data_IF_109660000570
#
_entry.id   IF_109660000570
#
_cell.length_a   1.000
_cell.length_b   1.000
_cell.length_c   1.000
_cell.angle_alpha   90.00
_cell.angle_beta   90.00
_cell.angle_gamma   90.00
#
_symmetry.space_group_name_H-M   'P 1'
#
loop_
_entity.id
_entity.type
_entity.pdbx_description
1 polymer ?
#
# COMPACT_ATOMS: atom_id res chain seq x y z
N UNK A 1 29.81 4.75 15.97
CA UNK A 1 28.82 5.68 15.07
C UNK A 1 27.26 4.49 15.42
N UNK A 2 26.70 5.13 15.48
CA UNK A 2 25.33 4.89 15.54
C UNK A 2 24.93 3.51 15.15
N UNK A 3 24.46 2.61 15.66
CA UNK A 3 24.16 1.55 14.69
C UNK A 3 22.82 2.12 13.99
N UNK A 4 22.77 1.66 12.26
CA UNK A 4 21.58 2.04 11.75
C UNK A 4 20.40 1.39 11.74
N UNK A 5 19.33 1.40 12.59
CA UNK A 5 18.14 -0.09 12.91
C UNK A 5 17.20 -0.09 11.70
N UNK A 6 16.96 -1.14 11.24
CA UNK A 6 15.90 -1.96 10.46
C UNK A 6 15.07 -2.29 11.42
N UNK A 7 13.96 -2.02 11.48
CA UNK A 7 12.70 -2.96 11.83
C UNK A 7 12.71 -4.80 11.07
N UNK A 8 12.59 -5.52 12.03
CA UNK A 8 12.86 -6.67 11.30
C UNK A 8 11.41 -7.06 11.22
N UNK A 9 10.46 -6.64 11.18
CA UNK A 9 9.10 -6.94 10.65
C UNK A 9 9.08 -6.32 9.09
N UNK A 10 9.85 -5.43 8.72
CA UNK A 10 9.38 -5.03 7.79
C UNK A 10 10.75 -5.56 6.40
N UNK A 11 11.36 -6.15 6.68
CA UNK A 11 12.23 -7.16 6.22
C UNK A 11 12.12 -8.22 4.36
N UNK A 12 10.39 -8.45 5.29
CA UNK A 12 9.49 -8.85 4.18
C UNK A 12 9.51 -8.01 3.04
N UNK A 13 9.60 -6.83 2.98
CA UNK A 13 9.15 -5.54 1.96
C UNK A 13 10.53 -5.46 1.33
N UNK A 14 11.32 -6.10 1.91
CA UNK A 14 13.00 -6.02 1.09
C UNK A 14 12.96 -7.44 0.30
N UNK A 15 12.22 -8.77 0.70
CA UNK A 15 12.19 -10.05 -0.11
C UNK A 15 11.20 -9.61 -0.98
N UNK A 16 10.25 -8.71 -0.65
CA UNK A 16 9.14 -8.52 -2.03
C UNK A 16 10.07 -7.43 -3.42
N UNK A 17 10.49 -6.77 -2.43
CA UNK A 17 11.16 -5.97 -3.67
C UNK A 17 12.08 -7.21 -4.35
N UNK A 18 13.70 -8.22 -3.35
CA UNK A 18 14.29 -8.68 -4.34
C UNK A 18 13.69 -9.77 -4.86
N UNK A 19 12.27 -10.37 -4.82
CA UNK A 19 11.45 -11.19 -6.08
C UNK A 19 11.18 -10.41 -6.95
N UNK A 20 10.95 -8.96 -7.40
CA UNK A 20 10.48 -8.05 -8.38
C UNK A 20 11.69 -8.10 -8.69
N UNK A 21 12.42 -7.48 -8.53
CA UNK A 21 13.91 -7.67 -9.10
C UNK A 21 14.48 -8.85 -10.03
N UNK A 22 14.39 -10.24 -9.11
CA UNK A 22 15.08 -11.38 -9.63
C UNK A 22 14.05 -11.66 -10.99
N UNK A 23 12.46 -11.38 -10.95
CA UNK A 23 11.48 -11.44 -12.13
C UNK A 23 11.81 -10.82 -13.13
N UNK A 24 12.59 -9.77 -12.75
CA UNK A 24 12.46 -9.24 -14.40
C UNK A 24 14.12 -8.94 -14.90
N UNK A 25 14.88 -9.54 -13.84
CA UNK A 25 16.19 -9.59 -14.16
C UNK A 25 16.90 -10.63 -15.46
N UNK A 26 17.31 -10.36 -16.33
CA UNK A 26 18.27 -11.29 -17.10
C UNK A 26 19.44 -11.86 -17.08
N UNK A 27 18.96 -13.20 -17.18
CA UNK A 27 20.26 -14.10 -16.63
C UNK A 27 21.61 -13.08 -17.23
N UNK A 28 23.03 -13.22 -16.29
CA UNK A 28 24.02 -12.32 -16.50
C UNK A 28 23.74 -11.26 -16.66
N UNK A 29 22.89 -10.69 -16.15
CA UNK A 29 22.60 -8.63 -15.53
C UNK A 29 24.05 -9.15 -14.57
N UNK A 30 25.00 -7.76 -14.92
CA UNK A 30 25.71 -7.35 -14.25
C UNK A 30 25.32 -6.71 -12.66
N UNK A 31 26.15 -7.51 -11.76
CA UNK A 31 26.05 -7.16 -10.24
C UNK A 31 25.97 -5.85 -10.30
N UNK A 32 26.97 -4.93 -10.62
CA UNK A 32 27.26 -2.92 -10.71
C UNK A 32 25.12 -2.91 -10.86
N UNK A 33 24.76 -3.23 -12.03
CA UNK A 33 23.93 -2.69 -12.14
C UNK A 33 22.38 -2.58 -11.61
N UNK A 34 22.35 -4.34 -11.12
CA UNK A 34 21.30 -5.20 -9.84
C UNK A 34 21.59 -4.11 -9.04
N UNK A 35 23.05 -4.08 -8.27
CA UNK A 35 22.89 -3.24 -7.18
C UNK A 35 22.10 -2.32 -7.16
N UNK A 36 22.54 -0.99 -8.27
CA UNK A 36 21.76 0.16 -8.59
C UNK A 36 20.36 0.36 -8.38
N UNK A 37 19.90 -0.89 -9.20
CA UNK A 37 18.60 -1.34 -9.61
C UNK A 37 18.02 -1.06 -8.04
N UNK A 38 18.43 -2.60 -7.15
CA UNK A 38 18.44 -2.81 -5.57
C UNK A 38 18.55 -1.19 -4.81
N UNK A 39 18.97 -0.95 -4.94
CA UNK A 39 19.25 0.33 -4.15
C UNK A 39 17.81 1.64 -4.58
N UNK A 40 17.73 1.70 -5.85
CA UNK A 40 16.76 2.43 -6.21
C UNK A 40 15.57 2.54 -5.69
N UNK A 41 15.23 0.50 -5.60
CA UNK A 41 14.19 0.19 -5.07
C UNK A 41 14.02 0.11 -3.50
N UNK A 42 15.23 -0.25 -2.77
CA UNK A 42 14.83 0.35 -0.99
C UNK A 42 14.87 1.90 -1.13
N UNK A 43 15.26 2.52 -1.66
CA UNK A 43 14.78 3.70 -1.51
C UNK A 43 13.55 4.21 -1.65
N UNK A 44 12.51 3.61 -2.97
CA UNK A 44 11.49 3.22 -3.00
C UNK A 44 10.38 2.92 -1.64
N UNK A 45 11.15 1.87 -1.49
CA UNK A 45 10.27 1.01 -0.23
C UNK A 45 10.31 1.38 0.79
N UNK A 46 11.43 1.86 1.38
CA UNK A 46 11.62 2.75 2.57
C UNK A 46 10.56 4.01 2.70
N UNK A 47 10.56 5.05 1.39
CA UNK A 47 9.43 5.99 1.12
C UNK A 47 7.91 5.81 1.07
N UNK A 48 7.30 4.37 0.86
CA UNK A 48 6.28 3.68 0.90
C UNK A 48 5.66 3.13 1.54
N UNK A 49 7.02 2.83 2.60
CA UNK A 49 6.71 1.99 4.09
C UNK A 49 6.39 3.14 5.24
N UNK A 50 6.90 4.35 4.90
CA UNK A 50 7.41 4.99 6.16
C UNK A 50 8.66 5.34 6.85
N UNK A 51 9.61 4.47 6.50
CA UNK A 51 10.78 4.44 6.81
C UNK A 51 11.98 5.16 6.53
N UNK A 52 11.45 6.62 6.30
CA UNK A 52 12.48 7.64 6.28
C UNK A 52 13.42 7.60 7.68
N UNK A 53 13.21 7.61 8.36
CA UNK A 53 13.70 7.48 10.00
C UNK A 53 15.63 6.57 9.78
N UNK A 54 14.79 5.67 8.75
CA UNK A 54 16.25 4.57 8.60
C UNK A 54 17.20 5.63 6.97
N UNK A 55 16.31 6.23 6.08
CA UNK A 55 16.85 6.55 5.17
C UNK A 55 17.71 8.14 5.64
N UNK A 56 16.83 8.99 6.98
CA UNK A 56 17.92 10.54 7.22
C UNK A 56 18.89 9.69 8.11
N UNK A 57 18.99 8.56 8.87
CA UNK A 57 19.87 8.12 9.80
C UNK A 57 21.08 7.70 8.63
N UNK A 58 20.70 6.67 7.52
CA UNK A 58 21.88 6.90 6.43
C UNK A 58 22.22 8.16 5.62
N UNK A 59 21.42 9.22 5.57
CA UNK A 59 21.97 10.62 5.22
C UNK A 59 22.49 11.31 5.83
N UNK A 60 22.71 11.23 7.68
CA UNK A 60 23.39 11.58 8.54
C UNK A 60 25.18 10.40 8.64
N UNK A 61 24.82 9.55 8.08
CA UNK A 61 25.91 8.78 8.26
C UNK A 61 26.89 8.88 6.94
N UNK A 62 25.60 8.85 5.99
CA UNK A 62 26.64 9.35 4.34
C UNK A 62 25.74 10.94 3.98
N UNK A 63 27.07 12.06 4.13
CA UNK A 63 26.45 13.25 4.04
C UNK A 63 26.25 13.73 2.72
N UNK A 64 26.90 13.06 1.70
CA UNK A 64 26.77 12.99 -0.01
C UNK A 64 25.10 12.48 -0.05
N UNK A 65 24.15 11.98 0.41
CA UNK A 65 22.95 11.76 -0.03
C UNK A 65 21.78 12.89 0.73
N UNK A 66 21.49 13.04 -1.17
CA UNK A 66 20.27 13.96 -1.07
C UNK A 66 18.95 13.10 -1.25
N UNK A 67 18.55 12.88 -0.30
CA UNK A 67 17.03 12.15 -0.04
C UNK A 67 15.75 12.54 -1.13
N UNK A 68 16.38 14.55 -1.55
CA UNK A 68 15.06 14.73 -2.84
C UNK A 68 15.81 13.64 -4.31
N UNK A 69 16.49 12.88 -4.33
CA UNK A 69 16.87 12.31 -5.10
C UNK A 69 16.80 11.33 -5.20
N UNK A 70 16.33 10.17 -5.70
CA UNK A 70 16.29 8.54 -5.46
C UNK A 70 17.55 8.26 -6.18
N UNK A 71 18.16 9.00 -6.83
CA UNK A 71 19.51 8.49 -7.47
C UNK A 71 20.61 8.80 -7.07
N UNK A 72 20.72 9.14 -6.33
CA UNK A 72 21.79 9.58 -5.18
C UNK A 72 22.59 8.47 -4.31
N UNK A 73 21.30 7.63 -3.60
CA UNK A 73 21.63 6.50 -2.72
C UNK A 73 22.22 5.52 -3.82
N UNK A 74 21.61 5.00 -4.96
CA UNK A 74 21.97 4.28 -5.68
C UNK A 74 23.28 4.40 -6.70
N UNK A 75 23.58 6.04 -6.71
CA UNK A 75 25.12 6.38 -7.14
C UNK A 75 25.72 6.82 -6.26
N UNK A 76 25.61 6.08 -5.07
CA UNK A 76 26.72 6.74 -3.97
C UNK A 76 28.03 6.09 -3.98
N UNK A 77 28.74 5.58 -4.05
CA UNK A 77 30.66 5.24 -4.43
C UNK A 77 30.20 4.04 -3.22
N UNK A 78 30.60 4.55 -2.44
CA UNK A 78 30.73 3.36 -1.38
C UNK A 78 29.65 2.21 -0.77
N UNK A 79 28.13 2.87 -0.92
CA UNK A 79 27.38 2.11 -0.83
C UNK A 79 26.72 1.30 -1.64
N UNK A 80 27.02 1.57 -3.03
CA UNK A 80 26.77 0.70 -4.32
C UNK A 80 28.06 -0.42 -4.32
N UNK A 81 29.73 -0.18 -4.23
CA UNK A 81 30.90 -0.85 -4.26
C UNK A 81 30.58 -1.91 -2.85
N UNK A 82 29.67 -1.86 -1.71
CA UNK A 82 29.89 -2.32 -0.93
C UNK A 82 28.97 -3.52 -1.07
N UNK A 83 27.13 -3.22 -1.52
CA UNK A 83 26.46 -3.83 -2.37
C UNK A 83 26.96 -5.00 -3.30
N UNK A 84 27.85 -4.40 -4.21
CA UNK A 84 28.40 -5.37 -5.61
C UNK A 84 29.31 -6.05 -4.64
N UNK A 85 30.07 -5.68 -3.84
CA UNK A 85 30.70 -7.31 -3.05
C UNK A 85 29.86 -8.06 -2.72
N UNK A 86 28.63 -7.55 -1.96
CA UNK A 86 27.81 -8.75 -1.25
C UNK A 86 27.43 -9.38 -2.09
N UNK A 87 26.74 -8.87 -3.42
CA UNK A 87 25.92 -9.44 -4.45
C UNK A 87 26.92 -10.59 -5.16
N UNK A 88 28.19 -10.50 -5.59
CA UNK A 88 29.08 -11.42 -5.93
C UNK A 88 29.27 -12.24 -5.25
N UNK A 89 29.15 -11.90 -3.78
CA UNK A 89 29.94 -13.13 -2.68
C UNK A 89 28.57 -13.95 -2.91
N UNK A 90 27.68 -14.13 -2.86
CA UNK A 90 25.93 -14.52 -2.94
C UNK A 90 26.04 -15.67 -4.49
N UNK A 91 26.91 -14.85 -5.30
CA UNK A 91 26.75 -15.57 -7.05
C UNK A 91 25.14 -15.74 -7.13
N UNK A 92 24.31 -14.82 -7.50
CA UNK A 92 22.88 -14.77 -8.05
C UNK A 92 22.82 -15.87 -8.61
N UNK A 93 23.32 -15.94 -10.15
CA UNK A 93 23.43 -17.03 -10.75
C UNK A 93 23.70 -18.53 -10.45
N UNK A 94 23.91 -18.46 -9.63
CA UNK A 94 24.49 -20.07 -8.86
C UNK A 94 22.93 -20.79 -8.94
N UNK A 95 23.70 -22.67 -9.24
CA UNK A 95 22.39 -23.29 -8.68
C UNK A 95 21.99 -23.83 -7.23
N UNK A 96 20.86 -22.51 -7.33
CA UNK A 96 20.04 -22.76 -5.74
C UNK A 96 18.61 -23.02 -5.64
N UNK A 97 17.98 -23.51 -4.61
CA UNK A 97 16.65 -22.90 -4.83
C UNK A 97 16.14 -21.70 -4.87
N UNK A 98 15.22 -21.00 -5.85
CA UNK A 98 15.07 -19.96 -6.45
C UNK A 98 14.42 -19.09 -5.21
N UNK A 99 13.55 -19.97 -4.42
CA UNK A 99 12.45 -19.44 -3.45
C UNK A 99 13.67 -18.58 -2.34
N UNK A 100 15.06 -19.45 -2.36
CA UNK A 100 15.76 -18.27 -1.11
C UNK A 100 16.22 -17.17 -1.45
N UNK A 101 16.03 -17.17 -2.93
CA UNK A 101 17.06 -15.84 -3.56
C UNK A 101 16.52 -14.41 -2.83
N UNK A 102 15.00 -13.88 -2.66
CA UNK A 102 14.93 -13.00 -2.42
C UNK A 102 15.19 -12.56 -0.79
N UNK A 103 15.52 -13.68 -0.41
CA UNK A 103 15.96 -13.12 1.47
C UNK A 103 17.26 -13.03 1.60
N UNK A 104 17.89 -14.26 0.60
CA UNK A 104 19.17 -13.28 0.32
C UNK A 104 19.63 -11.81 -0.57
N UNK A 105 18.93 -11.42 -0.60
CA UNK A 105 19.34 -10.24 -1.30
C UNK A 105 18.76 -9.09 -0.59
N UNK A 106 17.51 -9.56 0.28
CA UNK A 106 17.29 -8.43 1.48
C UNK A 106 18.71 -8.67 3.07
N UNK A 107 19.28 -9.75 2.92
CA UNK A 107 20.77 -9.88 4.04
C UNK A 107 21.57 -9.21 3.35
N UNK A 108 21.88 -9.45 2.02
CA UNK A 108 22.54 -8.04 1.12
C UNK A 108 22.79 -7.04 1.43
N UNK A 109 21.49 -6.72 1.30
CA UNK A 109 21.11 -4.91 1.45
C UNK A 109 21.28 -4.48 2.55
N UNK A 110 20.66 -5.11 3.65
CA UNK A 110 20.92 -5.11 4.84
C UNK A 110 22.32 -4.99 5.44
N UNK A 111 22.87 -5.63 4.80
CA UNK A 111 24.57 -5.83 5.42
C UNK A 111 25.12 -4.45 4.75
N UNK A 112 25.16 -4.99 3.23
CA UNK A 112 25.50 -3.47 2.16
C UNK A 112 25.50 -2.12 3.13
N UNK A 113 24.16 -2.05 3.56
CA UNK A 113 24.04 -0.75 3.91
C UNK A 113 24.19 -0.18 5.64
N UNK A 114 24.61 -1.62 6.31
CA UNK A 114 25.10 -1.41 7.42
C UNK A 114 24.16 -1.07 8.51
N UNK A 115 22.77 -1.57 7.55
CA UNK A 115 21.55 -1.97 8.73
C UNK A 115 21.73 -3.22 9.93
N UNK A 116 21.49 -2.58 11.15
CA UNK A 116 21.14 -3.63 12.25
C UNK A 116 19.59 -4.09 12.66
N UNK A 117 18.94 -5.41 12.11
CA UNK A 117 17.89 -5.39 12.26
C UNK A 117 17.84 -5.10 13.79
N UNK A 118 16.52 -4.26 14.11
CA UNK A 118 15.86 -4.39 15.74
C UNK A 118 14.80 -4.66 15.61
N UNK A 119 13.84 -5.94 16.89
CA UNK A 119 13.13 -5.62 16.83
C UNK A 119 12.56 -4.93 17.69
N UNK A 120 11.81 -3.84 16.96
CA UNK A 120 11.40 -2.61 18.02
C UNK A 120 10.20 -2.56 18.19
N UNK A 121 9.99 -2.89 20.15
CA UNK A 121 8.97 -2.37 20.37
C UNK A 121 7.86 -1.57 19.91
N UNK A 122 7.22 -2.61 18.92
CA UNK A 122 5.73 -1.86 18.58
C UNK A 122 5.17 -0.75 19.01
N UNK A 123 4.95 0.37 18.67
CA UNK A 123 4.55 1.69 19.73
C UNK A 123 3.29 1.57 18.78
N UNK A 124 2.30 0.45 19.09
CA UNK A 124 1.25 0.24 18.59
C UNK A 124 -0.01 0.71 19.59
N UNK A 125 -0.73 1.79 18.70
CA UNK A 125 -1.56 2.63 19.04
C UNK A 125 -2.81 1.39 18.68
N UNK A 126 -3.19 0.82 19.99
CA UNK A 126 -4.13 -0.59 19.84
C UNK A 126 -5.44 0.22 19.69
N UNK A 127 -6.27 0.55 18.50
CA UNK A 127 -7.57 1.05 18.45
C UNK A 127 -8.56 -0.06 19.00
N UNK A 128 -9.87 0.41 19.50
CA UNK A 128 -10.50 -0.77 19.92
C UNK A 128 -11.45 -0.52 19.05
N UNK A 129 -12.22 -2.23 18.58
CA UNK A 129 -13.20 -2.70 17.44
C UNK A 129 -13.99 -1.60 17.33
N UNK A 130 -14.61 -0.87 18.47
CA UNK A 130 -15.41 0.42 18.38
C UNK A 130 -15.69 1.54 17.44
N UNK A 131 -13.59 1.93 17.93
CA UNK A 131 -12.96 3.05 17.26
C UNK A 131 -12.99 2.81 15.91
N UNK A 132 -12.66 1.89 15.54
CA UNK A 132 -12.19 1.05 14.20
C UNK A 132 -13.39 1.24 13.60
N UNK A 133 -14.57 0.39 13.79
CA UNK A 133 -15.68 0.71 13.39
C UNK A 133 -16.14 1.91 12.48
N UNK A 134 -16.56 3.05 13.68
CA UNK A 134 -16.85 4.69 13.74
C UNK A 134 -15.92 5.26 12.88
N UNK A 135 -14.64 5.50 12.91
CA UNK A 135 -13.58 5.52 11.78
C UNK A 135 -13.31 5.27 10.41
N UNK A 136 -14.38 3.68 10.10
CA UNK A 136 -14.43 3.71 9.25
C UNK A 136 -15.69 3.78 8.20
N UNK A 137 -16.68 3.95 9.26
CA UNK A 137 -17.86 4.38 9.19
C UNK A 137 -17.94 5.86 8.59
N UNK A 138 -16.98 6.59 8.99
CA UNK A 138 -17.10 7.95 8.64
C UNK A 138 -16.73 8.18 7.47
N UNK A 139 -15.18 7.30 7.38
CA UNK A 139 -14.67 7.42 5.96
C UNK A 139 -15.68 6.95 4.66
N UNK A 140 -16.12 6.08 5.01
CA UNK A 140 -17.19 5.42 3.88
C UNK A 140 -18.21 6.28 3.32
N UNK A 141 -18.55 6.76 4.78
CA UNK A 141 -19.76 8.54 4.60
C UNK A 141 -19.41 9.79 3.83
N UNK A 142 -18.06 9.85 3.06
CA UNK A 142 -17.16 10.83 2.60
C UNK A 142 -17.59 10.23 1.20
N UNK A 143 -17.50 8.64 0.78
CA UNK A 143 -17.55 8.36 -0.56
C UNK A 143 -18.94 8.45 -0.54
N UNK A 144 -19.84 8.51 0.30
CA UNK A 144 -21.49 8.50 -0.06
C UNK A 144 -21.48 10.39 0.04
N UNK A 145 -21.16 10.96 0.39
CA UNK A 145 -21.54 12.91 0.26
C UNK A 145 -20.66 12.85 -0.61
N UNK A 146 -19.50 12.61 -0.81
CA UNK A 146 -18.82 13.16 -2.46
C UNK A 146 -19.47 12.38 -3.58
N UNK A 147 -20.46 11.01 -3.55
CA UNK A 147 -20.93 10.77 -4.40
C UNK A 147 -22.78 11.30 -4.32
N UNK A 148 -22.96 11.95 -3.53
CA UNK A 148 -24.87 12.47 -2.85
C UNK A 148 -24.79 14.04 -3.69
N UNK A 149 -24.04 14.56 -4.48
CA UNK A 149 -23.91 15.46 -4.85
C UNK A 149 -25.56 15.73 -5.43
N UNK A 150 -26.42 17.06 -5.23
CA UNK A 150 -27.83 16.73 -6.23
C UNK A 150 -27.29 16.61 -7.20
N UNK A 151 -28.83 16.37 -7.93
CA UNK A 151 -28.94 16.48 -9.27
C UNK A 151 -28.70 17.81 -9.93
N UNK A 152 -28.56 18.06 -10.86
CA UNK A 152 -28.45 19.50 -11.77
C UNK A 152 -30.27 19.56 -12.00
N UNK A 153 -30.78 20.25 -11.48
CA UNK A 153 -32.33 21.24 -11.27
C UNK A 153 -32.86 20.50 -12.48
N UNK A 154 -32.46 19.75 -13.48
CA UNK A 154 -33.31 19.52 -14.97
C UNK A 154 -33.51 18.33 -15.18
N UNK A 155 -33.14 17.41 -14.72
CA UNK A 155 -33.46 15.85 -14.97
C UNK A 155 -34.31 15.59 -14.57
N UNK A 156 -35.13 14.75 -15.99
CA UNK A 156 -36.57 14.12 -15.53
C UNK A 156 -36.79 12.96 -14.66
N UNK A 157 -37.76 12.81 -13.66
CA UNK A 157 -37.93 11.88 -12.76
C UNK A 157 -38.18 10.38 -13.67
N UNK A 158 -38.10 10.07 -14.87
CA UNK A 158 -38.09 8.73 -15.61
C UNK A 158 -36.98 8.27 -16.07
N UNK A 159 -35.77 8.94 -15.78
CA UNK A 159 -34.73 7.99 -16.00
C UNK A 159 -33.60 7.79 -14.45
N UNK A 160 -34.35 7.88 -13.60
CA UNK A 160 -33.37 7.40 -12.25
C UNK A 160 -32.57 6.15 -12.16
N UNK A 161 -33.62 5.38 -12.81
CA UNK A 161 -32.72 4.03 -13.07
C UNK A 161 -31.12 3.37 -13.75
N UNK A 162 -30.91 4.50 -13.98
CA UNK A 162 -29.31 4.43 -14.24
C UNK A 162 -28.42 5.59 -13.55
N UNK A 163 -28.20 5.46 -12.26
CA UNK A 163 -27.14 6.45 -11.71
C UNK A 163 -25.79 6.26 -11.83
N UNK A 164 -25.61 6.44 -13.29
CA UNK A 164 -24.11 6.86 -13.77
C UNK A 164 -22.92 7.10 -12.89
N UNK A 165 -22.14 6.56 -11.88
CA UNK A 165 -21.60 6.89 -10.84
C UNK A 165 -21.11 7.88 -10.83
N UNK A 166 -21.47 9.20 -10.57
CA UNK A 166 -21.24 10.72 -10.28
C UNK A 166 -19.46 10.78 -10.11
N UNK A 167 -18.35 9.67 -9.68
CA UNK A 167 -17.39 10.15 -10.20
C UNK A 167 -16.78 10.13 -11.76
N UNK A 168 -17.58 9.87 -12.44
CA UNK A 168 -17.07 9.54 -13.78
C UNK A 168 -16.94 11.07 -14.32
N UNK A 169 -18.44 11.30 -14.27
CA UNK A 169 -18.80 13.05 -14.35
C UNK A 169 -17.83 13.95 -13.62
N UNK A 170 -17.34 13.78 -12.58
CA UNK A 170 -16.61 14.47 -11.64
C UNK A 170 -15.21 14.84 -12.72
N UNK A 171 -14.85 13.19 -12.69
CA UNK A 171 -13.33 13.13 -13.42
C UNK A 171 -13.67 13.86 -14.80
N UNK A 172 -14.60 13.57 -15.80
CA UNK A 172 -15.12 13.56 -17.44
C UNK A 172 -14.77 15.34 -17.35
N UNK A 173 -15.42 16.31 -15.97
CA UNK A 173 -15.51 17.43 -15.73
C UNK A 173 -13.88 18.06 -16.12
N UNK A 174 -13.44 17.65 -14.90
CA UNK A 174 -11.86 17.66 -14.26
C UNK A 174 -10.84 18.12 -15.54
N UNK A 175 -10.93 16.46 -16.53
CA UNK A 175 -10.37 16.21 -17.29
C UNK A 175 -10.78 17.00 -18.67
N UNK A 176 -11.73 17.59 -18.85
CA UNK A 176 -12.04 18.58 -19.49
C UNK A 176 -11.53 20.06 -19.63
N UNK A 177 -11.22 20.34 -18.32
CA UNK A 177 -10.23 21.63 -17.78
C UNK A 177 -9.11 21.56 -18.03
N UNK A 178 -8.53 20.62 -17.85
CA UNK A 178 -6.78 19.86 -17.73
C UNK A 178 -6.24 19.72 -19.49
N UNK A 179 -7.43 19.55 -20.36
CA UNK A 179 -7.65 19.06 -21.92
C UNK A 179 -7.12 20.35 -22.27
N UNK A 180 -5.86 20.07 -23.38
CA UNK A 180 -5.78 21.43 -24.08
C UNK A 180 -6.94 21.70 -25.41
N UNK A 181 -6.89 23.21 -25.86
CA UNK A 181 -8.41 23.30 -26.03
C UNK A 181 -8.27 22.77 -27.88
N UNK A 182 -7.26 22.46 -27.98
CA UNK A 182 -6.90 21.54 -29.57
C UNK A 182 -7.63 20.29 -29.64
N UNK A 183 -7.49 19.49 -28.17
CA UNK A 183 -8.07 17.92 -28.46
C UNK A 183 -9.31 18.16 -28.07
N UNK A 184 -10.06 19.21 -27.92
CA UNK A 184 -12.02 19.23 -27.14
C UNK A 184 -12.83 18.62 -28.29
N UNK A 185 -12.58 18.40 -29.31
CA UNK A 185 -13.60 17.71 -30.21
C UNK A 185 -13.07 16.42 -30.56
N UNK A 186 -11.61 15.55 -30.45
CA UNK A 186 -11.46 14.35 -29.90
C UNK A 186 -12.09 14.08 -28.51
N UNK A 187 -11.83 14.96 -27.40
CA UNK A 187 -12.22 14.60 -25.96
C UNK A 187 -13.46 14.08 -26.32
N UNK A 188 -14.53 14.51 -26.48
CA UNK A 188 -15.50 14.26 -26.43
C UNK A 188 -16.01 12.49 -27.02
N UNK A 189 -15.32 12.69 -28.17
CA UNK A 189 -15.59 10.98 -29.02
C UNK A 189 -14.96 9.93 -28.22
N UNK A 190 -13.90 10.48 -26.93
CA UNK A 190 -13.28 9.86 -25.96
C UNK A 190 -14.22 9.50 -25.29
N UNK A 191 -14.50 10.10 -24.45
CA UNK A 191 -15.42 10.58 -23.57
C UNK A 191 -16.56 9.04 -23.56
N UNK A 192 -17.34 9.71 -24.73
CA UNK A 192 -18.58 8.89 -25.32
C UNK A 192 -18.12 7.50 -25.27
N UNK A 193 -17.00 7.03 -25.29
CA UNK A 193 -16.77 5.47 -25.62
C UNK A 193 -16.05 5.42 -24.37
N UNK A 194 -15.89 5.84 -23.29
CA UNK A 194 -15.48 5.41 -21.67
C UNK A 194 -16.52 4.43 -20.94
N UNK A 195 -16.12 3.36 -19.92
CA UNK A 195 -16.68 2.89 -19.17
C UNK A 195 -17.77 3.98 -17.89
N UNK A 196 -18.68 3.33 -17.40
CA UNK A 196 -18.89 4.13 -16.47
C UNK A 196 -18.36 4.85 -15.22
N UNK A 197 -17.11 4.66 -14.98
CA UNK A 197 -15.82 4.90 -14.31
C UNK A 197 -14.90 5.72 -14.53
N UNK A 198 -15.13 6.23 -16.03
CA UNK A 198 -13.75 6.62 -16.69
C UNK A 198 -12.59 5.46 -17.05
N UNK A 199 -12.62 4.42 -16.91
CA UNK A 199 -11.26 3.78 -16.31
C UNK A 199 -11.29 3.38 -17.61
N UNK A 200 -11.99 2.52 -18.54
CA UNK A 200 -11.73 1.42 -19.81
C UNK A 200 -12.34 1.78 -21.18
N UNK A 201 -11.48 2.02 -22.28
CA UNK A 201 -12.73 2.23 -23.29
C UNK A 201 -13.47 1.01 -23.56
N UNK A 202 -14.79 1.35 -23.76
CA UNK A 202 -16.09 0.78 -24.21
C UNK A 202 -15.45 0.19 -25.90
N UNK A 203 -15.07 0.99 -26.33
CA UNK A 203 -14.72 1.11 -28.13
C UNK A 203 -13.71 1.82 -28.16
N UNK A 204 -12.83 1.42 -29.55
CA UNK A 204 -11.84 2.29 -29.74
C UNK A 204 -12.31 3.68 -30.41
N UNK A 205 -11.79 4.61 -30.23
CA UNK A 205 -12.59 5.83 -30.88
C UNK A 205 -12.03 6.05 -31.65
N UNK A 206 -12.33 6.88 -32.84
CA UNK A 206 -11.24 7.35 -34.62
C UNK A 206 -10.84 9.09 -34.03
N UNK A 207 -9.57 8.62 -33.68
CA UNK A 207 -8.96 10.13 -33.25
C UNK A 207 -7.74 9.65 -33.42
N UNK A 208 -6.95 11.17 -33.83
CA UNK A 208 -5.64 11.48 -34.14
C UNK A 208 -4.54 10.38 -32.98
N UNK A 209 -3.57 10.04 -32.99
CA UNK A 209 -2.99 9.50 -31.72
C UNK A 209 -2.29 10.60 -30.80
N UNK A 210 -2.01 11.57 -30.95
CA UNK A 210 -1.48 12.71 -30.04
C UNK A 210 -2.83 13.20 -29.17
N UNK A 211 -3.69 13.34 -29.90
CA UNK A 211 -4.89 14.04 -29.37
C UNK A 211 -5.47 13.00 -28.59
N UNK A 212 -5.64 11.21 -28.37
CA UNK A 212 -5.64 10.08 -28.04
C UNK A 212 -4.53 10.24 -26.80
N UNK A 213 -3.27 10.46 -26.86
CA UNK A 213 -2.14 10.61 -25.68
C UNK A 213 -2.36 11.91 -24.41
N UNK A 214 -2.89 13.01 -25.75
CA UNK A 214 -2.81 14.16 -24.32
C UNK A 214 -4.42 13.83 -23.68
N UNK A 215 -5.26 13.55 -24.69
CA UNK A 215 -6.67 13.35 -23.55
C UNK A 215 -6.42 12.11 -22.57
N UNK A 216 -5.33 10.81 -22.55
CA UNK A 216 -5.39 10.13 -21.56
C UNK A 216 -4.64 10.35 -20.45
N UNK A 217 -3.52 11.64 -20.72
CA UNK A 217 -2.78 12.14 -19.78
C UNK A 217 -4.05 12.98 -19.12
N UNK A 218 -4.35 13.94 -19.48
CA UNK A 218 -6.05 14.77 -18.86
C UNK A 218 -6.89 13.89 -17.69
N UNK A 219 -7.29 12.41 -18.49
CA UNK A 219 -8.20 11.84 -18.03
C UNK A 219 -7.27 11.02 -16.78
N UNK A 220 -6.21 11.10 -16.72
CA UNK A 220 -4.92 10.08 -15.67
C UNK A 220 -4.77 11.44 -14.70
N UNK A 221 -4.23 12.66 -14.89
CA UNK A 221 -4.06 13.53 -13.66
C UNK A 221 -5.50 13.91 -13.26
N UNK A 222 -6.73 14.54 -13.88
CA UNK A 222 -8.64 14.71 -13.35
C UNK A 222 -8.44 13.28 -12.53
N UNK A 223 -8.13 12.20 -12.88
CA UNK A 223 -8.14 11.29 -11.74
C UNK A 223 -7.82 10.84 -10.40
N UNK A 224 -6.84 11.23 -10.91
CA UNK A 224 -5.66 11.43 -9.43
C UNK A 224 -6.03 12.63 -8.59
N UNK A 225 -6.59 13.79 -9.27
CA UNK A 225 -6.95 15.06 -8.82
C UNK A 225 -8.30 14.88 -7.94
N UNK A 226 -9.33 14.28 -8.60
CA UNK A 226 -10.72 13.42 -7.81
C UNK A 226 -10.12 12.37 -6.33
N UNK A 227 -9.45 11.51 -7.09
CA UNK A 227 -9.37 10.49 -5.92
C UNK A 227 -8.54 10.96 -5.00
N UNK A 228 -7.27 11.95 -4.95
CA UNK A 228 -6.62 12.37 -4.21
C UNK A 228 -7.82 13.69 -3.06
N UNK A 229 -8.45 14.02 -3.44
CA UNK A 229 -9.61 14.77 -2.86
C UNK A 229 -10.68 14.06 -1.84
N UNK A 230 -11.01 13.11 -2.25
CA UNK A 230 -11.98 11.92 -1.60
C UNK A 230 -10.92 11.39 -0.60
N UNK A 231 -10.34 11.11 -1.22
CA UNK A 231 -9.07 10.17 0.18
C UNK A 231 -9.00 11.56 1.57
N UNK A 232 -8.33 12.67 0.69
CA UNK A 232 -8.21 13.55 1.75
C UNK A 232 -9.12 13.95 2.61
N UNK A 233 -10.18 13.62 2.22
CA UNK A 233 -11.92 14.61 2.84
C UNK A 233 -11.80 12.91 4.01
N UNK A 234 -12.37 12.07 3.50
CA UNK A 234 -11.94 10.74 4.40
C UNK A 234 -10.98 10.53 5.31
N UNK A 235 -9.66 10.63 5.19
CA UNK A 235 -8.85 11.80 6.39
C UNK A 235 -8.78 12.33 7.44
N UNK A 236 -9.49 13.14 6.82
CA UNK A 236 -10.11 14.55 7.63
C UNK A 236 -11.53 13.83 8.58
N UNK A 237 -12.53 12.68 8.28
CA UNK A 237 -13.34 12.76 8.66
C UNK A 237 -13.13 11.71 9.98
N UNK A 238 -12.12 10.80 9.04
CA UNK A 238 -11.23 9.89 10.36
C UNK A 238 -10.47 10.45 11.41
N UNK A 239 -9.67 11.41 10.91
CA UNK A 239 -8.83 12.36 12.09
C UNK A 239 -9.84 12.84 13.39
N UNK A 240 -10.81 13.62 12.51
CA UNK A 240 -11.94 14.61 13.48
C UNK A 240 -12.45 12.94 14.12
N UNK A 241 -12.68 11.79 13.95
CA UNK A 241 -13.36 10.68 14.39
C UNK A 241 -12.78 10.08 15.91
N UNK A 242 -11.32 10.01 15.51
CA UNK A 242 -9.86 9.29 16.08
C UNK A 242 -9.94 10.84 17.35
N UNK A 243 -9.81 11.66 17.28
CA UNK A 243 -9.37 12.65 17.74
C UNK A 243 -10.64 13.17 19.36
N UNK A 244 -11.68 12.33 19.02
CA UNK A 244 -12.49 12.78 20.51
C UNK A 244 -11.90 11.23 21.07
N UNK A 245 -11.64 10.57 20.84
CA UNK A 245 -11.05 9.16 21.62
C UNK A 245 -9.57 9.32 21.68
N UNK A 246 -8.52 9.09 20.69
CA UNK A 246 -7.40 9.33 20.55
C UNK A 246 -6.80 10.23 19.76
N UNK A 247 -6.64 11.43 21.03
CA UNK A 247 -6.12 12.60 20.05
C UNK A 247 -5.00 12.61 19.56
N UNK A 248 -4.15 11.77 20.13
CA UNK A 248 -2.16 12.26 19.74
C UNK A 248 -2.60 10.69 18.64
N UNK A 249 -2.92 9.72 18.62
CA UNK A 249 -3.31 9.18 17.37
C UNK A 249 -3.76 9.68 16.22
N UNK A 250 -5.09 10.56 16.23
CA UNK A 250 -5.54 11.75 15.44
C UNK A 250 -4.35 13.03 15.06
N UNK A 251 -3.27 13.34 16.03
CA UNK A 251 -2.44 14.33 15.87
C UNK A 251 -1.19 13.65 14.59
N UNK A 252 -0.89 11.91 15.22
CA UNK A 252 -0.07 11.72 14.24
C UNK A 252 -0.14 11.24 12.91
N UNK A 253 -1.96 11.44 12.35
CA UNK A 253 -2.24 11.45 10.68
C UNK A 253 -1.15 12.38 9.21
N UNK A 254 -0.82 13.80 10.55
CA UNK A 254 -0.59 15.23 9.49
C UNK A 254 0.44 15.06 10.45
N UNK A 255 1.56 14.34 11.13
CA UNK A 255 2.91 14.69 11.94
C UNK A 255 3.50 13.53 10.24
N UNK A 256 4.91 13.95 9.88
CA UNK A 256 5.44 13.54 8.98
C UNK A 256 6.24 12.19 9.88
N UNK A 257 5.34 11.04 9.17
CA UNK A 257 6.14 9.62 9.00
C UNK A 257 7.38 9.18 8.53
N UNK A 258 7.40 10.19 7.04
CA UNK A 258 8.55 9.93 6.49
C UNK A 258 9.18 11.50 6.62
N UNK A 259 10.85 11.77 5.64
CA UNK A 259 11.06 13.16 5.96
C UNK A 259 10.54 14.33 5.24
N UNK A 260 9.39 13.90 4.33
CA UNK A 260 8.72 14.77 3.38
C UNK A 260 7.10 14.65 3.22
N UNK A 261 6.62 13.07 3.65
CA UNK A 261 4.99 12.93 3.41
C UNK A 261 4.79 12.30 5.02
N UNK A 262 3.49 13.27 5.15
CA UNK A 262 2.48 12.85 6.10
C UNK A 262 2.18 11.37 5.70
N UNK A 263 1.58 10.28 6.60
CA UNK A 263 0.69 9.32 6.90
C UNK A 263 -0.60 9.56 5.45
N UNK A 264 -0.80 10.68 5.75
CA UNK A 264 -2.36 11.62 4.99
C UNK A 264 -1.67 11.44 3.30
N UNK A 265 -0.16 11.97 3.25
CA UNK A 265 0.04 12.02 1.83
C UNK A 265 0.80 10.85 1.58
N UNK A 266 1.14 9.56 2.06
CA UNK A 266 0.96 7.92 1.83
C UNK A 266 -0.40 8.02 1.34
N UNK A 267 -1.42 7.34 1.73
CA UNK A 267 -2.57 7.62 1.81
C UNK A 267 -2.77 7.84 -0.04
N UNK A 268 -3.02 9.24 -0.20
CA UNK A 268 -3.26 9.59 -1.28
C UNK A 268 -2.66 9.40 -2.19
N UNK A 269 -1.25 8.84 -2.32
CA UNK A 269 -0.74 8.01 -3.54
C UNK A 269 -1.10 7.07 -3.70
N UNK A 270 -1.44 6.17 -2.19
CA UNK A 270 -1.80 4.75 -2.58
C UNK A 270 -2.87 4.67 -3.56
N UNK A 271 -3.97 5.59 -2.95
CA UNK A 271 -5.16 5.57 -3.91
C UNK A 271 -4.70 6.01 -5.51
N UNK A 272 -4.03 7.04 -5.20
CA UNK A 272 -3.71 7.54 -6.83
C UNK A 272 -2.87 6.54 -8.23
N UNK A 273 -2.43 5.57 -7.36
CA UNK A 273 -1.58 4.58 -7.99
C UNK A 273 -2.21 4.06 -9.44
N UNK A 274 -1.68 4.05 -10.39
CA UNK A 274 -2.10 3.90 -11.91
C UNK A 274 -2.55 2.56 -12.13
N UNK A 275 -2.07 1.50 -10.83
CA UNK A 275 -2.43 -0.06 -10.72
C UNK A 275 -3.77 -0.42 -9.50
N UNK A 276 -4.48 0.44 -8.52
CA UNK A 276 -5.28 0.33 -8.21
C UNK A 276 -6.49 0.32 -9.38
N UNK A 277 -6.84 1.02 -10.03
CA UNK A 277 -7.85 0.72 -11.22
C UNK A 277 -8.06 -0.44 -11.80
N UNK A 278 -6.79 -1.27 -11.86
CA UNK A 278 -6.68 -2.84 -12.27
C UNK A 278 -6.77 -3.77 -11.85
N UNK A 279 -7.14 -2.99 -10.52
CA UNK A 279 -7.47 -4.31 -9.50
C UNK A 279 -9.23 -4.85 -9.63
N UNK A 280 -9.60 -6.15 -9.12
CA UNK A 280 -10.73 -6.88 -8.97
C UNK A 280 -11.76 -5.85 -8.32
N UNK A 281 -12.76 -5.66 -8.85
CA UNK A 281 -13.89 -4.78 -7.15
C UNK A 281 -13.57 -5.11 -5.44
N UNK A 282 -13.40 -6.10 -5.70
CA UNK A 282 -13.10 -6.75 -4.22
C UNK A 282 -11.85 -6.10 -4.06
N UNK A 283 -11.22 -5.86 -4.50
CA UNK A 283 -9.88 -5.60 -4.33
C UNK A 283 -9.92 -3.77 -4.11
N UNK A 284 -10.39 -3.15 -4.74
CA UNK A 284 -10.51 -1.67 -4.62
C UNK A 284 -11.55 -1.43 -3.72
N UNK A 285 -12.59 -2.23 -3.56
CA UNK A 285 -13.21 -2.23 -2.41
C UNK A 285 -12.53 -2.44 -1.36
N UNK A 286 -11.73 -3.57 -1.69
CA UNK A 286 -10.49 -3.79 -0.51
C UNK A 286 -9.28 -2.29 0.16
N UNK A 287 -9.27 -1.92 -1.27
CA UNK A 287 -8.31 -1.02 -1.01
C UNK A 287 -8.50 0.50 -0.39
N UNK A 288 -10.23 0.64 -0.60
CA UNK A 288 -10.91 1.45 0.57
C UNK A 288 -10.94 1.07 1.67
N UNK A 289 -11.20 -0.08 1.58
CA UNK A 289 -10.59 -0.68 3.36
C UNK A 289 -9.33 -0.18 3.73
N UNK A 290 -8.56 -0.51 2.77
CA UNK A 290 -7.00 -0.57 2.67
C UNK A 290 -6.45 1.01 3.29
N UNK A 291 -7.54 1.94 2.53
CA UNK A 291 -7.17 3.48 3.52
C UNK A 291 -7.44 3.63 4.85
N UNK A 292 -8.67 2.03 5.26
CA UNK A 292 -8.59 1.63 6.86
C UNK A 292 -7.54 1.52 7.23
N UNK A 293 -6.52 0.25 5.95
CA UNK A 293 -5.41 0.25 6.40
C UNK A 293 -4.29 1.30 6.36
N UNK A 294 -4.24 2.62 6.43
CA UNK A 294 -4.02 3.76 6.87
C UNK A 294 -3.58 3.69 8.60
N UNK A 295 -4.56 2.96 8.83
CA UNK A 295 -4.68 2.89 10.34
C UNK A 295 -2.86 2.09 10.44
N UNK A 296 -3.09 0.82 9.50
CA UNK A 296 -1.79 0.13 9.64
C UNK A 296 -0.21 1.09 9.58
N UNK A 297 -0.63 2.01 8.58
CA UNK A 297 0.91 2.83 8.44
C UNK A 297 0.89 4.05 9.31
N UNK A 298 -0.69 4.86 9.40
CA UNK A 298 -0.05 6.09 10.30
C UNK A 298 -0.77 5.80 11.82
N UNK A 299 -1.19 4.63 12.31
CA UNK A 299 -1.41 4.07 13.36
C UNK A 299 -0.74 3.15 13.76
N UNK A 300 0.58 2.05 13.50
CA UNK A 300 0.95 1.16 13.36
C UNK A 300 -0.60 0.05 14.47
N UNK A 301 -1.07 -0.62 13.62
CA UNK A 301 -1.82 -1.61 14.12
C UNK A 301 -0.91 -2.75 14.59
N UNK A 302 -0.53 -3.21 15.42
CA UNK A 302 -0.32 -4.87 15.82
C UNK A 302 -0.90 -5.44 14.62
N UNK A 303 -0.55 -6.49 13.81
CA UNK A 303 -1.13 -7.69 13.21
C UNK A 303 -1.08 -8.48 14.97
N UNK A 304 -2.22 -8.91 14.77
CA UNK A 304 -2.65 -9.64 16.09
C UNK A 304 -1.57 -10.97 15.59
N UNK A 305 -0.60 -11.14 16.53
CA UNK A 305 0.39 -12.33 16.37
C UNK A 305 -0.56 -13.42 15.59
N UNK A 306 -0.16 -13.75 14.57
CA UNK A 306 -0.75 -15.12 13.63
C UNK A 306 0.44 -15.83 14.27
N UNK A 307 -0.52 -17.33 15.10
CA UNK A 307 0.33 -18.22 15.55
C UNK A 307 -0.23 -19.42 14.34
N UNK A 308 1.23 -20.19 14.16
CA UNK A 308 1.00 -21.16 13.52
C UNK A 308 -0.03 -22.16 14.30
N UNK A 309 -0.98 -22.55 13.95
CA UNK A 309 -1.85 -23.63 14.54
C UNK A 309 -1.03 -25.23 14.85
N UNK A 310 -0.70 -25.40 15.75
CA UNK A 310 -0.41 -26.84 16.11
C UNK A 310 -1.18 -27.31 17.19
N UNK A 311 -1.47 -28.59 17.59
CA UNK A 311 -2.82 -28.98 18.36
C UNK A 311 -1.74 -29.09 19.84
N UNK A 312 -1.21 -29.15 19.92
CA UNK A 312 -0.21 -29.19 21.06
C UNK A 312 0.24 -27.88 21.61
N UNK A 313 -0.21 -26.56 20.70
CA UNK A 313 -0.14 -25.29 21.44
C UNK A 313 -1.83 -24.65 22.28
N UNK A 314 -1.40 -24.28 23.22
CA UNK A 314 -2.57 -22.97 23.93
C UNK A 314 -2.75 -22.44 23.08
N UNK A 315 -4.01 -21.68 23.27
CA UNK A 315 -4.87 -20.62 22.10
C UNK A 315 -6.12 -19.86 23.52
N UNK A 316 -5.70 -18.71 23.20
CA UNK A 316 -6.60 -17.30 23.75
C UNK A 316 -8.45 -17.31 23.05
N UNK A 317 -9.04 -17.16 23.25
CA UNK A 317 -10.44 -16.24 22.74
C UNK A 317 -9.97 -14.92 22.02
N UNK A 318 -10.34 -15.20 20.88
CA UNK A 318 -9.74 -13.75 20.14
C UNK A 318 -8.28 -14.33 19.62
N UNK A 319 -7.33 -14.85 19.51
CA UNK A 319 -6.06 -15.15 18.98
C UNK A 319 -6.70 -15.15 17.58
N UNK A 320 -5.60 -14.76 16.67
CA UNK A 320 -5.52 -15.04 15.53
C UNK A 320 -4.49 -16.25 15.23
N UNK A 321 -4.84 -17.66 14.70
CA UNK A 321 -3.79 -18.25 13.89
C UNK A 321 -4.01 -18.75 12.55
N UNK A 322 -2.99 -19.50 11.95
CA UNK A 322 -2.90 -19.67 10.90
C UNK A 322 -2.93 -20.84 10.49
N UNK A 323 -3.82 -21.73 10.14
CA UNK A 323 -4.24 -23.59 9.85
C UNK A 323 -3.66 -23.96 8.20
N UNK A 324 -2.45 -24.69 8.04
CA UNK A 324 -2.13 -25.19 7.10
C UNK A 324 -2.91 -25.47 6.04
N UNK A 325 -4.45 -25.89 6.39
CA UNK A 325 -5.71 -25.88 5.26
C UNK A 325 -6.34 -24.99 5.15
N UNK A 326 -6.71 -24.15 6.09
CA UNK A 326 -7.69 -23.23 6.10
C UNK A 326 -7.18 -21.38 6.00
N UNK A 327 -6.18 -21.65 5.94
CA UNK A 327 -5.00 -20.05 6.05
C UNK A 327 -5.49 -19.71 7.41
N UNK A 328 -5.83 -18.13 7.11
CA UNK A 328 -5.82 -17.25 8.80
C UNK A 328 -6.98 -17.61 9.32
N UNK A 329 -7.28 -17.62 10.30
CA UNK A 329 -8.84 -17.24 11.47
C UNK A 329 -8.70 -17.21 12.82
N UNK A 330 -9.54 -16.77 13.65
CA UNK A 330 -9.99 -16.45 14.65
C UNK A 330 -10.40 -17.42 15.94
N UNK A 331 -9.89 -17.41 16.99
CA UNK A 331 -10.27 -18.35 17.52
C UNK A 331 -11.51 -18.18 18.60
N UNK A 332 -12.87 -18.25 18.21
CA UNK A 332 -14.31 -17.45 18.74
C UNK A 332 -14.47 -18.12 20.19
N UNK A 333 -14.27 -19.41 20.39
CA UNK A 333 -14.45 -20.03 21.87
C UNK A 333 -13.24 -21.71 22.13
N UNK A 334 -13.30 -21.92 23.53
CA UNK A 334 -12.60 -22.88 23.94
C UNK A 334 -13.41 -24.21 24.70
N UNK A 335 -12.90 -24.92 23.94
CA UNK A 335 -13.67 -26.58 25.07
C UNK A 335 -12.20 -27.04 25.26
N UNK A 336 -12.88 -27.77 26.20
CA UNK A 336 -11.69 -28.87 26.83
C UNK A 336 -10.51 -28.98 25.77
N UNK A 337 -10.58 -30.04 25.07
CA UNK A 337 -10.32 -30.48 23.68
C UNK A 337 -9.76 -30.38 22.36
N UNK A 338 -10.90 -28.71 22.28
CA UNK A 338 -11.09 -28.13 21.11
C UNK A 338 -11.33 -26.79 21.08
N UNK A 339 -11.03 -25.86 20.02
CA UNK A 339 -10.79 -24.52 19.49
C UNK A 339 -11.95 -24.61 18.32
N UNK A 340 -13.27 -23.42 18.36
CA UNK A 340 -13.60 -22.69 17.40
C UNK A 340 -13.01 -21.63 16.72
N UNK A 341 -12.68 -21.82 15.61
CA UNK A 341 -12.34 -20.67 14.78
C UNK A 341 -13.14 -20.63 13.47
N UNK A 342 -12.81 -19.46 13.28
CA UNK A 342 -14.06 -18.08 12.22
C UNK A 342 -13.22 -18.04 10.95
N UNK A 343 -12.84 -19.14 10.09
CA UNK A 343 -11.85 -18.82 8.76
C UNK A 343 -12.51 -18.21 7.82
N UNK A 344 -11.89 -17.63 6.68
CA UNK A 344 -12.49 -16.80 5.51
C UNK A 344 -13.86 -18.06 4.82
N UNK A 345 -13.96 -18.84 4.88
CA UNK A 345 -14.32 -20.35 4.23
C UNK A 345 -15.61 -20.58 5.37
N UNK A 346 -15.39 -20.01 6.88
CA UNK A 346 -16.28 -20.43 7.68
C UNK A 346 -15.66 -21.09 8.86
N UNK A 347 -17.21 -21.16 9.93
CA UNK A 347 -16.53 -21.67 11.22
C UNK A 347 -15.92 -23.25 10.90
N UNK A 348 -15.13 -23.28 11.95
CA UNK A 348 -14.16 -24.83 11.86
C UNK A 348 -13.59 -24.80 13.18
N UNK A 349 -13.91 -26.29 13.94
CA UNK A 349 -13.49 -27.16 15.11
C UNK A 349 -12.11 -27.50 14.52
N UNK A 350 -11.12 -27.43 16.01
CA UNK A 350 -10.10 -27.71 15.61
C UNK A 350 -9.56 -28.24 16.89
N UNK A 351 -8.54 -29.48 16.85
CA UNK A 351 -8.29 -30.10 17.98
C UNK A 351 -7.32 -29.64 18.77
N UNK A 352 -6.93 -29.49 20.11
CA UNK A 352 -6.14 -28.90 20.72
C UNK A 352 -5.83 -29.66 21.89
N UNK A 353 -4.49 -30.23 22.32
CA UNK A 353 -4.53 -31.05 24.19
C UNK A 353 -3.57 -29.67 24.55
N UNK A 354 -4.88 -29.20 25.59
CA UNK A 354 -4.58 -28.81 26.82
C UNK A 354 -3.32 -29.67 27.64
N UNK A 355 -1.99 -28.99 27.63
CA UNK A 355 -1.11 -29.21 28.36
C UNK A 355 -1.29 -29.77 29.83
N UNK A 356 -1.51 -31.10 30.45
CA UNK A 356 -1.88 -31.30 31.52
C UNK A 356 -1.09 -31.14 32.60
N UNK A 357 -1.47 -30.24 33.11
CA UNK A 357 -1.08 -29.87 34.96
C UNK A 357 -0.18 -30.76 35.39
#
# INVERSE_FOLDING_TARGET
MPALEFPNHNVRLLQELGTRLLDNRKPATPSDLFARELLVGFFDTCMHAGLDRVLAELAEVHAELDLTDRATLADHPKLHEALVVQLDAINIDSGGPRAAKPRQLADCLVAALGLTLVDEPDRTITLDDAVRRDVAAAMASVVDDELATPPPPRMDARNVEREVPKIREIIVTKARELCEPQYLGSFEKIVAQLDDRAMRMIKQPKVPLDASQGIQLALHQARNVVYGRIAGAAIDRAKEKLAQVHPEAAARIDLPVTLKLTPRDVAILRVCDARVPKMPKEVVDSLVSSVSELSHIAWRVAERPVRAYAASQTFAVGELIEHPKFGRGEVLSLMANRIDVEFSDGKHTLVHVPLRK
#
